data_IF_073780375062
#
_entry.id   IF_073780375062
#
_cell.length_a   1.000
_cell.length_b   1.000
_cell.length_c   1.000
_cell.angle_alpha   90.00
_cell.angle_beta   90.00
_cell.angle_gamma   90.00
#
_symmetry.space_group_name_H-M   'P 1'
#
loop_
_entity.id
_entity.type
_entity.pdbx_description
1 polymer ?
#
# COMPACT_ATOMS: atom_id res chain seq x y z
N UNK A 1 38.65 24.85 -16.38
CA UNK A 1 38.41 22.75 -16.35
C UNK A 1 38.56 22.63 -14.79
N UNK A 2 36.88 22.05 -14.48
CA UNK A 2 36.28 21.35 -13.81
C UNK A 2 34.66 21.79 -14.10
N UNK A 3 34.25 21.02 -15.38
CA UNK A 3 32.97 20.42 -14.93
C UNK A 3 32.71 19.15 -14.83
N UNK A 4 31.99 18.46 -13.71
CA UNK A 4 31.85 17.45 -13.77
C UNK A 4 31.33 17.17 -12.01
N UNK A 5 30.29 16.70 -12.18
CA UNK A 5 29.82 16.18 -11.34
C UNK A 5 28.73 16.74 -10.10
N UNK A 6 27.51 16.53 -10.94
CA UNK A 6 25.77 16.86 -10.01
C UNK A 6 25.03 16.08 -11.09
N UNK A 7 25.11 14.78 -11.16
CA UNK A 7 24.38 14.10 -11.38
C UNK A 7 24.23 12.84 -10.61
N UNK A 8 23.39 13.30 -9.35
CA UNK A 8 22.82 11.59 -8.72
C UNK A 8 21.60 11.87 -7.62
N UNK A 9 20.63 12.45 -8.46
CA UNK A 9 19.46 12.85 -7.53
C UNK A 9 18.65 11.74 -7.36
N UNK A 10 19.27 10.52 -6.50
CA UNK A 10 18.55 9.93 -5.79
C UNK A 10 16.89 9.80 -5.51
N UNK A 11 15.95 9.44 -6.33
CA UNK A 11 14.69 9.49 -6.13
C UNK A 11 14.69 8.96 -4.20
N UNK A 12 14.16 9.27 -3.54
CA UNK A 12 13.99 9.25 -2.13
C UNK A 12 12.61 8.67 -2.32
N UNK A 13 12.54 7.63 -2.01
CA UNK A 13 10.97 7.43 -2.10
C UNK A 13 10.62 7.38 -0.25
N UNK A 14 9.92 7.52 0.00
CA UNK A 14 8.96 8.03 1.33
C UNK A 14 8.84 6.67 1.66
N UNK A 15 9.57 6.26 3.09
CA UNK A 15 8.69 5.07 3.46
C UNK A 15 7.48 5.35 4.06
N UNK A 16 5.98 5.64 3.32
CA UNK A 16 4.73 5.92 3.38
C UNK A 16 4.61 4.31 3.20
N UNK A 17 2.96 3.87 3.38
CA UNK A 17 2.91 2.44 2.84
C UNK A 17 2.79 3.00 1.60
N UNK A 18 3.44 2.05 0.71
CA UNK A 18 3.99 2.41 -0.66
C UNK A 18 3.06 3.20 -1.68
N UNK A 19 1.44 3.04 -1.04
CA UNK A 19 0.44 3.19 -1.44
C UNK A 19 -0.73 4.99 -1.40
N UNK A 20 0.41 5.69 -1.10
CA UNK A 20 -0.67 6.74 -1.12
C UNK A 20 -0.47 8.32 -1.75
N UNK A 21 0.72 7.77 -3.27
CA UNK A 21 1.11 9.30 -3.43
C UNK A 21 2.10 8.63 -4.73
N UNK A 22 0.80 8.72 -5.70
CA UNK A 22 1.19 8.67 -7.20
C UNK A 22 0.12 9.81 -8.08
N UNK A 23 0.72 10.77 -8.39
CA UNK A 23 0.18 11.61 -9.50
C UNK A 23 -0.22 10.88 -10.60
N UNK A 24 -0.84 11.61 -11.90
CA UNK A 24 -1.29 10.73 -13.09
C UNK A 24 -0.30 10.78 -13.85
N UNK A 25 0.16 9.58 -14.32
CA UNK A 25 0.94 9.17 -15.82
C UNK A 25 -0.06 7.96 -15.56
N UNK A 26 -0.79 7.85 -16.02
CA UNK A 26 -2.14 6.58 -15.99
C UNK A 26 -1.63 5.43 -17.47
N UNK A 27 -0.52 5.76 -17.41
CA UNK A 27 -0.17 4.47 -19.02
C UNK A 27 1.37 4.21 -18.42
N UNK A 28 1.85 4.61 -17.37
CA UNK A 28 3.30 3.86 -17.35
C UNK A 28 3.26 2.71 -15.46
N UNK A 29 2.72 2.06 -16.37
CA UNK A 29 3.21 0.78 -15.23
C UNK A 29 4.83 0.58 -15.01
N UNK A 30 4.70 0.68 -13.43
CA UNK A 30 6.58 0.86 -13.09
C UNK A 30 6.76 -0.69 -13.56
N UNK A 31 8.14 -0.28 -14.05
CA UNK A 31 8.94 -1.67 -14.52
C UNK A 31 9.21 -2.74 -13.39
N UNK A 32 8.66 -4.00 -13.60
CA UNK A 32 8.49 -4.97 -12.59
C UNK A 32 9.99 -5.15 -12.28
N UNK A 33 10.20 -5.17 -10.77
CA UNK A 33 11.23 -5.36 -10.07
C UNK A 33 11.08 -6.63 -10.19
N UNK A 34 12.96 -7.25 -11.16
CA UNK A 34 13.56 -8.57 -11.47
C UNK A 34 13.10 -8.84 -10.11
N UNK A 35 12.33 -9.99 -9.91
CA UNK A 35 12.48 -10.95 -8.54
C UNK A 35 13.81 -11.96 -8.62
N UNK A 36 14.90 -11.72 -7.54
CA UNK A 36 15.52 -12.52 -7.33
C UNK A 36 15.18 -14.11 -7.51
N UNK A 37 15.30 -14.93 -8.46
CA UNK A 37 14.58 -16.06 -8.30
C UNK A 37 15.37 -17.06 -7.21
N UNK A 38 14.97 -17.39 -6.59
CA UNK A 38 15.09 -17.99 -5.55
C UNK A 38 14.85 -19.51 -5.72
N UNK A 39 16.20 -19.79 -5.85
CA UNK A 39 16.57 -21.55 -6.25
C UNK A 39 15.45 -22.55 -5.52
N UNK A 40 15.20 -23.17 -6.70
CA UNK A 40 14.11 -23.93 -7.00
C UNK A 40 14.58 -24.83 -5.49
N UNK A 41 14.15 -24.84 -4.56
CA UNK A 41 13.67 -26.15 -3.45
C UNK A 41 13.20 -27.33 -3.97
N UNK A 42 12.47 -28.52 -4.24
CA UNK A 42 11.84 -29.33 -4.11
C UNK A 42 10.79 -28.95 -3.40
N UNK A 43 10.03 -28.46 -4.25
CA UNK A 43 8.26 -28.91 -3.46
C UNK A 43 8.35 -29.68 -2.69
N UNK A 44 7.65 -28.89 -1.08
CA UNK A 44 7.71 -30.04 0.28
C UNK A 44 6.48 -30.83 -0.28
N UNK A 45 5.46 -29.96 -0.97
CA UNK A 45 4.11 -30.76 -1.30
C UNK A 45 4.01 -31.32 -2.50
N UNK A 46 3.52 -32.21 -2.71
CA UNK A 46 2.95 -32.64 -4.12
C UNK A 46 1.68 -32.19 -4.44
N UNK A 47 1.89 -30.64 -4.80
CA UNK A 47 0.69 -30.08 -5.08
C UNK A 47 0.82 -30.12 -6.59
N UNK A 48 -0.33 -30.51 -6.95
CA UNK A 48 -1.10 -30.43 -8.69
C UNK A 48 -0.04 -29.12 -9.45
N UNK A 49 0.21 -29.38 -10.92
CA UNK A 49 0.15 -27.97 -11.76
C UNK A 49 -0.77 -27.14 -11.65
N UNK A 50 -0.78 -26.02 -11.40
CA UNK A 50 -1.12 -24.86 -11.57
C UNK A 50 -2.52 -24.94 -13.13
N UNK A 51 -3.44 -24.36 -12.46
CA UNK A 51 -4.74 -24.61 -13.45
C UNK A 51 -4.41 -24.15 -14.66
N UNK A 52 -4.99 -23.84 -15.52
CA UNK A 52 -5.26 -22.90 -16.70
C UNK A 52 -5.98 -21.85 -16.64
N UNK A 53 -6.18 -20.55 -17.54
CA UNK A 53 -7.38 -19.49 -16.68
C UNK A 53 -8.89 -19.98 -17.00
N UNK A 54 -9.69 -20.19 -15.98
CA UNK A 54 -10.71 -20.44 -15.88
C UNK A 54 -11.09 -21.55 -15.11
N UNK A 55 -9.79 -23.01 -15.27
CA UNK A 55 -10.11 -23.91 -15.08
C UNK A 55 -9.95 -24.42 -13.36
N UNK A 56 -11.28 -25.30 -12.77
CA UNK A 56 -10.75 -25.29 -11.05
C UNK A 56 -10.22 -26.28 -11.20
N UNK A 57 -9.41 -26.59 -9.88
CA UNK A 57 -8.58 -27.88 -9.45
C UNK A 57 -9.59 -27.87 -7.73
N UNK A 58 -9.80 -29.07 -7.37
CA UNK A 58 -9.63 -28.81 -6.07
C UNK A 58 -8.28 -29.79 -5.18
N UNK A 59 -8.10 -29.30 -3.93
CA UNK A 59 -7.25 -29.49 -3.64
C UNK A 59 -7.90 -30.73 -2.34
N UNK A 60 -7.52 -31.56 -1.66
CA UNK A 60 -7.16 -32.66 -0.72
C UNK A 60 -7.05 -31.64 0.55
N UNK A 61 -8.37 -31.60 1.71
CA UNK A 61 -8.14 -31.51 2.53
C UNK A 61 -6.58 -31.26 3.83
N UNK A 62 -6.49 -30.38 4.04
CA UNK A 62 -4.70 -30.24 4.32
C UNK A 62 -4.52 -29.86 6.13
N UNK A 63 -3.99 -30.59 6.43
CA UNK A 63 -3.78 -30.85 8.39
C UNK A 63 -3.19 -29.44 8.58
N UNK A 64 -3.80 -28.90 9.59
CA UNK A 64 -2.50 -27.49 10.88
C UNK A 64 -2.27 -26.68 9.33
N UNK A 65 -0.97 -26.34 9.52
CA UNK A 65 -0.06 -25.10 8.96
C UNK A 65 0.07 -25.59 6.94
N UNK A 66 -0.25 -26.85 6.96
CA UNK A 66 -0.02 -27.49 5.49
C UNK A 66 -0.56 -26.43 4.89
N UNK A 67 -1.48 -25.67 4.73
CA UNK A 67 -2.60 -24.93 4.15
C UNK A 67 -1.73 -23.89 3.64
N UNK A 68 -1.09 -23.03 4.79
CA UNK A 68 -0.09 -22.14 4.71
C UNK A 68 1.24 -22.36 4.00
N UNK A 69 1.71 -23.49 3.78
CA UNK A 69 2.61 -23.92 3.24
C UNK A 69 2.18 -24.34 2.17
N UNK A 70 1.03 -24.97 1.40
CA UNK A 70 0.42 -25.23 -0.13
C UNK A 70 0.30 -23.45 -0.38
N UNK A 71 0.18 -22.45 -0.18
CA UNK A 71 -0.40 -20.88 -0.65
C UNK A 71 1.05 -20.71 -0.72
N UNK A 72 2.25 -20.54 0.58
CA UNK A 72 3.54 -20.32 -0.02
C UNK A 72 3.69 -21.12 -1.44
N UNK A 73 4.00 -22.17 -1.62
CA UNK A 73 4.38 -22.82 -2.90
C UNK A 73 3.81 -22.63 -4.05
N UNK A 74 2.23 -22.16 -4.01
CA UNK A 74 1.51 -21.38 -4.89
C UNK A 74 2.05 -20.38 -5.78
N UNK A 75 2.10 -19.68 -4.98
CA UNK A 75 2.50 -18.14 -4.86
C UNK A 75 3.68 -18.47 -5.91
N UNK A 76 5.13 -18.84 -4.93
CA UNK A 76 6.34 -18.96 -5.71
C UNK A 76 6.17 -19.47 -6.80
N UNK A 77 5.14 -20.76 -7.35
CA UNK A 77 5.34 -21.09 -8.81
C UNK A 77 4.26 -20.13 -9.31
N UNK A 78 3.91 -19.06 -9.07
CA UNK A 78 2.90 -17.56 -9.80
C UNK A 78 3.32 -16.71 -9.97
N UNK A 79 4.75 -16.79 -10.23
CA UNK A 79 5.58 -15.69 -9.95
C UNK A 79 4.92 -14.49 -11.40
N UNK A 80 5.14 -13.15 -10.16
CA UNK A 80 4.39 -12.19 -10.97
C UNK A 80 2.80 -12.00 -11.10
N UNK A 81 2.08 -12.78 -10.72
CA UNK A 81 0.66 -13.13 -10.71
C UNK A 81 0.20 -12.78 -8.20
N UNK A 82 -0.80 -11.80 -8.82
CA UNK A 82 -1.39 -12.18 -7.40
C UNK A 82 -2.29 -13.20 -7.24
N UNK A 83 -2.08 -13.78 -5.45
CA UNK A 83 -2.96 -14.99 -5.62
C UNK A 83 -3.70 -14.91 -4.51
N UNK A 84 -5.23 -14.41 -4.88
CA UNK A 84 -6.14 -14.13 -3.82
C UNK A 84 -6.47 -15.01 -3.44
N UNK A 85 -6.70 -15.23 -2.22
CA UNK A 85 -7.27 -16.22 -0.83
C UNK A 85 -8.45 -16.05 -0.45
N UNK A 86 -9.61 -15.95 -0.54
CA UNK A 86 -10.95 -16.53 0.44
C UNK A 86 -10.74 -17.00 1.76
N UNK A 87 -10.85 -16.49 2.44
CA UNK A 87 -10.75 -17.53 4.01
C UNK A 87 -12.56 -17.05 4.73
N UNK A 88 -12.84 -19.06 4.69
CA UNK A 88 -13.97 -18.87 5.56
C UNK A 88 -14.37 -17.52 7.01
N UNK A 89 -13.44 -17.54 7.43
CA UNK A 89 -13.68 -16.74 8.58
C UNK A 89 -12.03 -15.62 9.06
N UNK A 90 -12.05 -14.31 9.68
CA UNK A 90 -11.19 -13.31 9.90
C UNK A 90 -10.19 -13.51 10.51
N UNK A 91 -10.79 -14.98 11.48
CA UNK A 91 -9.60 -16.21 12.20
C UNK A 91 -8.53 -16.49 11.23
N UNK A 92 -9.37 -17.45 10.38
CA UNK A 92 -8.32 -18.04 9.11
C UNK A 92 -7.26 -17.47 8.53
N UNK A 93 -8.12 -16.03 8.18
CA UNK A 93 -7.00 -15.13 7.36
C UNK A 93 -5.80 -14.54 8.00
N UNK A 94 -6.16 -14.63 9.61
CA UNK A 94 -4.83 -13.75 10.51
C UNK A 94 -4.08 -15.03 10.52
N UNK A 95 -4.12 -16.29 11.50
CA UNK A 95 -3.76 -17.22 11.23
C UNK A 95 -3.11 -17.64 9.76
N UNK A 96 -3.46 -17.56 8.61
CA UNK A 96 -2.44 -17.49 7.61
C UNK A 96 -1.65 -16.21 7.47
N UNK A 97 -1.92 -15.18 7.73
CA UNK A 97 -0.60 -13.82 7.58
C UNK A 97 0.77 -14.24 8.32
N UNK A 98 -0.08 -15.01 9.96
CA UNK A 98 1.21 -15.39 10.15
C UNK A 98 2.21 -16.14 10.42
N UNK A 99 1.50 -17.13 9.70
CA UNK A 99 1.87 -18.73 9.17
C UNK A 99 3.05 -18.41 7.86
N UNK A 100 1.73 -18.04 7.02
CA UNK A 100 3.06 -17.77 5.37
C UNK A 100 4.24 -17.75 5.45
N UNK A 101 4.26 -16.56 6.51
CA UNK A 101 5.70 -16.09 6.09
C UNK A 101 6.95 -16.94 6.56
N UNK A 102 6.85 -18.16 7.50
CA UNK A 102 7.04 -18.62 8.17
C UNK A 102 8.07 -19.78 6.98
N UNK A 103 7.11 -20.11 6.18
CA UNK A 103 7.68 -21.05 5.10
C UNK A 103 8.11 -20.39 4.10
N UNK A 104 7.60 -18.82 3.87
CA UNK A 104 8.28 -18.10 2.42
C UNK A 104 8.53 -16.48 3.04
N UNK A 105 9.66 -16.30 3.63
CA UNK A 105 9.36 -15.02 4.36
C UNK A 105 9.74 -13.85 2.91
N UNK A 106 10.13 -14.15 2.38
CA UNK A 106 10.01 -13.39 0.56
C UNK A 106 8.64 -12.91 0.02
N UNK A 107 7.80 -13.62 0.61
CA UNK A 107 6.41 -13.36 0.13
C UNK A 107 5.99 -11.77 1.13
N UNK A 108 5.07 -11.04 0.21
CA UNK A 108 4.42 -10.00 0.20
C UNK A 108 3.10 -10.40 0.64
N UNK A 109 2.69 -10.73 1.75
CA UNK A 109 1.29 -11.31 2.28
C UNK A 109 0.60 -10.15 2.84
N UNK A 110 -0.70 -9.86 2.51
CA UNK A 110 -1.55 -8.75 3.65
C UNK A 110 -2.93 -9.37 3.52
N UNK A 111 -3.92 -8.82 4.59
CA UNK A 111 -4.89 -9.11 4.95
C UNK A 111 -5.64 -7.55 4.43
N UNK A 112 -6.92 -7.96 3.49
CA UNK A 112 -7.80 -6.84 3.56
C UNK A 112 -8.63 -7.09 4.70
N UNK A 113 -8.56 -5.89 5.14
CA UNK A 113 -9.16 -6.15 7.08
C UNK A 113 -10.98 -5.33 6.33
N UNK A 114 -11.81 -6.11 7.34
CA UNK A 114 -13.07 -5.79 7.13
C UNK A 114 -13.51 -4.28 7.65
N UNK A 115 -14.49 -3.97 7.52
CA UNK A 115 -14.97 -2.18 8.06
C UNK A 115 -15.38 -2.21 9.27
N UNK A 116 -16.02 -3.61 9.81
CA UNK A 116 -16.27 -3.81 10.98
C UNK A 116 -17.62 -2.84 11.68
N UNK A 117 -17.79 -2.31 10.75
CA UNK A 117 -19.38 -1.84 10.63
C UNK A 117 -19.90 -2.34 9.58
N UNK A 118 -21.50 -2.22 10.19
CA UNK A 118 -22.55 -2.68 8.99
C UNK A 118 -23.10 -1.94 8.07
N UNK A 119 -23.82 -1.83 7.40
CA UNK A 119 -24.23 -0.96 6.29
C UNK A 119 -25.65 -0.57 6.83
N UNK A 120 -25.56 1.10 7.19
CA UNK A 120 -26.64 1.69 7.99
C UNK A 120 -26.30 1.35 9.64
N UNK A 121 -24.98 1.32 9.87
CA UNK A 121 -24.40 1.54 11.16
C UNK A 121 -24.55 3.26 11.76
N UNK A 122 -25.08 3.34 12.77
CA UNK A 122 -24.47 5.50 13.26
C UNK A 122 -23.34 5.89 13.07
N UNK A 123 -22.55 4.37 13.15
CA UNK A 123 -20.96 4.58 13.27
C UNK A 123 -20.48 4.78 11.35
N UNK A 124 -19.32 5.66 11.64
CA UNK A 124 -18.40 5.16 10.70
C UNK A 124 -17.22 4.17 10.88
N UNK A 125 -16.79 3.64 9.66
CA UNK A 125 -15.31 2.91 10.28
C UNK A 125 -14.01 3.64 10.57
N UNK A 126 -13.39 3.36 11.32
CA UNK A 126 -12.17 3.99 12.09
C UNK A 126 -11.47 3.97 10.51
N UNK A 127 -10.75 5.35 11.21
CA UNK A 127 -10.09 6.06 9.82
C UNK A 127 -8.71 5.23 9.80
N UNK A 128 -8.40 4.27 10.34
CA UNK A 128 -7.20 3.37 10.54
C UNK A 128 -7.81 2.74 9.05
N UNK A 129 -8.64 1.73 9.64
CA UNK A 129 -9.08 0.73 8.72
C UNK A 129 -9.62 1.33 7.48
N UNK A 130 -10.26 2.26 7.13
CA UNK A 130 -10.20 2.84 5.86
C UNK A 130 -8.74 2.90 4.92
N UNK A 131 -7.46 3.25 5.64
CA UNK A 131 -6.21 3.58 5.41
C UNK A 131 -5.63 2.65 5.23
N UNK A 132 -5.66 1.74 6.10
CA UNK A 132 -5.28 0.01 5.61
C UNK A 132 -5.81 -0.09 4.68
N UNK A 133 -7.29 -0.13 4.07
CA UNK A 133 -8.33 -0.62 3.23
C UNK A 133 -7.60 -0.47 1.83
N UNK A 134 -7.40 0.90 1.69
CA UNK A 134 -7.16 1.51 0.36
C UNK A 134 -5.32 1.34 0.29
N UNK A 135 -4.48 1.31 1.37
CA UNK A 135 -2.88 0.85 1.18
C UNK A 135 -3.38 -0.83 0.28
N UNK A 136 -3.36 -1.34 1.49
CA UNK A 136 -3.91 -3.29 0.58
C UNK A 136 -3.94 -2.99 -0.64
N UNK A 137 -5.29 -2.24 -1.28
CA UNK A 137 -6.05 -2.72 -2.56
C UNK A 137 -4.55 -1.86 -3.82
N UNK A 138 -4.36 -0.84 -2.87
CA UNK A 138 -3.40 0.12 -4.07
C UNK A 138 -2.14 -1.21 -4.21
N UNK A 139 -1.72 -1.49 -3.31
CA UNK A 139 -0.58 -2.47 -2.86
C UNK A 139 -0.85 -3.55 -3.77
N UNK A 140 -2.02 -3.93 -4.09
CA UNK A 140 -2.14 -4.98 -5.15
C UNK A 140 -2.77 -4.71 -6.49
N UNK A 141 -3.04 -3.30 -6.47
CA UNK A 141 -2.95 -2.95 -7.95
C UNK A 141 -1.35 -2.52 -8.62
N UNK A 142 -0.59 -2.29 -8.30
CA UNK A 142 0.77 -1.99 -8.46
C UNK A 142 1.56 -3.15 -8.33
N UNK A 143 0.68 -4.26 -8.14
CA UNK A 143 1.87 -5.73 -8.27
C UNK A 143 2.58 -5.81 -7.11
N UNK A 144 2.74 -5.22 -5.74
CA UNK A 144 3.54 -4.81 -4.82
C UNK A 144 3.16 -5.97 -3.78
N UNK A 145 1.93 -7.13 -4.22
CA UNK A 145 2.05 -8.24 -3.25
C UNK A 145 2.10 -9.08 -4.34
N UNK A 146 2.05 -10.66 -3.46
CA UNK A 146 2.45 -11.54 -3.66
C UNK A 146 1.17 -12.43 -3.57
N UNK A 147 0.58 -12.48 -1.89
CA UNK A 147 -0.73 -12.94 -1.63
C UNK A 147 -1.70 -11.81 -1.30
N UNK A 148 -3.15 -11.79 -1.21
CA UNK A 148 -3.84 -11.24 -0.59
C UNK A 148 -5.48 -12.27 0.24
N UNK A 149 -5.07 -12.15 1.56
CA UNK A 149 -5.93 -12.86 2.45
C UNK A 149 -7.22 -11.87 2.12
N UNK A 150 -8.27 -12.24 1.98
CA UNK A 150 -9.86 -11.50 2.26
C UNK A 150 -10.10 -12.61 3.15
N UNK A 151 -11.28 -12.77 3.79
CA UNK A 151 -12.21 -12.92 4.98
C UNK A 151 -13.72 -13.01 3.58
N UNK A 152 -14.17 -14.33 4.01
CA UNK A 152 -15.48 -14.15 3.03
C UNK A 152 -16.59 -12.87 3.39
N UNK A 153 -16.37 -12.70 4.31
CA UNK A 153 -17.48 -11.39 5.13
C UNK A 153 -16.57 -9.82 4.10
N UNK A 154 -15.49 -9.95 3.66
CA UNK A 154 -14.80 -9.09 3.09
C UNK A 154 -14.85 -8.85 1.95
N UNK A 155 -14.96 -10.03 1.50
CA UNK A 155 -14.64 -10.62 -0.53
C UNK A 155 -15.74 -9.98 -1.09
N UNK A 156 -17.29 -10.19 -0.04
CA UNK A 156 -18.73 -9.92 -1.00
C UNK A 156 -18.98 -8.35 -0.80
N UNK A 157 -18.09 -7.55 -0.11
CA UNK A 157 -18.27 -5.94 -0.40
C UNK A 157 -17.83 -5.23 -1.61
N UNK A 158 -18.67 -4.55 -1.74
CA UNK A 158 -18.17 -3.41 -2.83
C UNK A 158 -17.01 -2.87 -2.82
N UNK A 159 -15.97 -2.66 -3.58
CA UNK A 159 -14.41 -1.94 -3.88
C UNK A 159 -14.89 -0.66 -4.28
N UNK A 160 -13.92 0.43 -4.04
CA UNK A 160 -14.27 1.61 -5.07
C UNK A 160 -13.51 1.59 -6.35
N UNK A 161 -13.70 1.75 -7.92
CA UNK A 161 -13.24 1.69 -8.93
C UNK A 161 -11.70 1.92 -8.69
N UNK A 162 -10.79 1.13 -9.81
CA UNK A 162 -9.31 1.51 -9.76
C UNK A 162 -9.18 2.90 -9.89
N UNK A 163 -9.83 3.21 -10.97
CA UNK A 163 -9.19 4.64 -11.12
C UNK A 163 -9.90 5.51 -10.58
N UNK A 164 -10.99 5.39 -9.46
CA UNK A 164 -11.51 6.42 -8.58
C UNK A 164 -10.00 6.17 -7.25
N UNK A 165 -9.43 5.00 -6.93
CA UNK A 165 -8.58 5.20 -6.12
C UNK A 165 -6.92 5.60 -6.58
N UNK A 166 -6.64 5.68 -7.53
CA UNK A 166 -5.68 6.29 -8.72
C UNK A 166 -5.67 7.60 -8.50
N UNK A 167 -7.38 8.17 -8.65
CA UNK A 167 -7.50 10.03 -8.75
C UNK A 167 -7.09 10.36 -7.48
N UNK A 168 -7.01 9.76 -6.46
CA UNK A 168 -7.04 10.14 -4.90
C UNK A 168 -5.72 9.55 -4.51
N UNK A 169 -4.94 9.17 -5.48
CA UNK A 169 -3.55 8.58 -4.66
C UNK A 169 -2.11 10.29 -4.97
N UNK A 170 -1.42 10.54 -4.32
CA UNK A 170 -0.91 11.77 -4.56
C UNK A 170 1.09 10.83 -4.47
N UNK A 171 1.65 11.63 -5.25
CA UNK A 171 3.24 11.31 -5.18
C UNK A 171 3.81 12.75 -5.13
N UNK A 172 4.59 12.76 -4.26
CA UNK A 172 5.79 13.57 -4.20
C UNK A 172 7.46 13.16 -4.47
N UNK A 173 7.72 14.39 -5.46
CA UNK A 173 9.15 14.15 -5.45
C UNK A 173 9.95 15.59 -5.16
N UNK A 174 11.60 15.77 -4.74
CA UNK A 174 11.59 16.63 -4.80
C UNK A 174 12.10 17.10 -6.36
N UNK A 175 12.44 18.70 -6.47
CA UNK A 175 11.86 19.02 -7.79
C UNK A 175 10.58 18.91 -8.30
N UNK A 176 9.28 18.43 -8.01
CA UNK A 176 7.87 18.49 -8.18
C UNK A 176 7.41 20.13 -8.39
N UNK A 177 7.13 20.42 -9.56
CA UNK A 177 6.26 21.52 -9.22
C UNK A 177 4.96 21.11 -8.66
N UNK A 178 4.15 21.71 -7.59
CA UNK A 178 2.79 21.06 -7.00
C UNK A 178 2.20 22.76 -6.58
N UNK A 179 1.17 22.12 -7.38
CA UNK A 179 0.16 23.59 -6.97
C UNK A 179 -0.57 23.61 -5.60
N UNK A 180 -0.13 24.73 -4.97
CA UNK A 180 -0.87 24.42 -3.53
C UNK A 180 -2.18 24.31 -3.34
N UNK A 181 -3.12 25.23 -4.31
CA UNK A 181 -4.45 25.36 -4.27
C UNK A 181 -5.33 23.95 -4.78
N UNK A 182 -4.56 23.73 -6.04
CA UNK A 182 -5.24 22.46 -6.43
C UNK A 182 -5.14 21.20 -5.74
N UNK A 183 -3.83 21.19 -4.76
CA UNK A 183 -3.35 20.11 -4.27
C UNK A 183 -4.53 20.38 -2.53
N UNK A 184 -4.80 21.22 -2.31
CA UNK A 184 -5.53 21.38 -1.30
C UNK A 184 -6.91 21.05 -1.83
N UNK A 185 -7.29 21.50 -2.71
CA UNK A 185 -8.71 20.89 -3.77
C UNK A 185 -8.50 19.57 -3.41
N UNK A 186 -7.27 19.02 -3.98
CA UNK A 186 -7.70 17.23 -3.96
C UNK A 186 -7.82 16.54 -2.99
N UNK A 187 -6.79 17.17 -1.60
CA UNK A 187 -6.73 16.15 -0.54
C UNK A 187 -8.25 16.53 0.38
N UNK A 188 -8.53 17.77 -0.03
CA UNK A 188 -10.21 17.42 0.49
C UNK A 188 -11.18 17.29 -0.43
N UNK A 189 -11.02 16.75 -1.03
CA UNK A 189 -11.95 15.95 -1.91
C UNK A 189 -11.59 14.44 -1.49
N UNK A 190 -10.10 14.25 -1.09
CA UNK A 190 -9.99 12.73 -0.71
C UNK A 190 -10.39 12.16 0.72
N UNK A 191 -10.76 13.84 1.44
CA UNK A 191 -11.38 13.83 2.93
C UNK A 191 -10.42 13.61 3.78
N UNK A 192 -9.56 14.24 3.61
CA UNK A 192 -8.53 14.88 4.46
C UNK A 192 -8.91 16.50 5.37
N UNK A 193 -8.74 16.76 6.80
CA UNK A 193 -9.35 17.55 7.05
C UNK A 193 -8.25 18.86 6.83
N UNK A 194 -8.29 19.83 6.89
CA UNK A 194 -7.66 21.59 7.13
C UNK A 194 -7.56 21.42 8.45
N UNK A 195 -6.52 21.74 8.78
CA UNK A 195 -6.01 21.52 10.41
C UNK A 195 -4.96 22.85 10.35
N UNK A 196 -4.62 23.87 11.92
CA UNK A 196 -3.65 24.52 11.51
C UNK A 196 -2.06 23.90 12.18
N UNK A 197 -2.70 22.62 12.53
CA UNK A 197 -1.44 22.02 13.28
C UNK A 197 -2.05 20.66 13.11
N UNK A 198 -1.49 19.82 12.29
CA UNK A 198 -1.53 18.08 11.95
C UNK A 198 -0.71 17.22 13.31
N UNK A 199 -1.90 16.80 14.08
CA UNK A 199 -1.38 15.77 14.85
C UNK A 199 -2.01 14.29 14.39
N UNK A 200 -2.83 13.93 13.48
CA UNK A 200 -3.71 12.78 13.48
C UNK A 200 -3.52 12.23 12.09
N UNK A 201 -3.58 10.83 11.30
CA UNK A 201 -3.97 10.36 10.04
C UNK A 201 -5.33 11.58 9.62
N UNK A 202 -5.12 11.45 7.68
CA UNK A 202 -6.24 12.22 7.22
C UNK A 202 -6.22 14.05 7.90
N UNK A 203 -4.87 14.22 8.31
CA UNK A 203 -5.44 15.93 8.69
C UNK A 203 -3.99 16.27 7.45
N UNK A 204 -3.96 17.69 7.27
CA UNK A 204 -3.42 18.52 6.28
C UNK A 204 -3.02 20.56 6.98
N UNK A 205 -2.04 20.60 6.22
CA UNK A 205 -1.79 22.09 7.32
C UNK A 205 -0.80 22.39 5.83
N UNK A 206 -1.20 24.41 5.60
CA UNK A 206 -0.78 24.64 4.07
C UNK A 206 -0.26 25.92 5.33
N UNK A 207 0.79 26.43 5.14
CA UNK A 207 1.68 27.74 5.58
C UNK A 207 2.62 27.96 4.88
N UNK A 208 2.19 28.91 4.29
CA UNK A 208 3.07 29.97 3.21
C UNK A 208 3.88 28.61 2.52
N UNK A 209 5.06 28.33 2.31
CA UNK A 209 5.79 27.32 1.30
C UNK A 209 5.75 26.39 2.29
N UNK A 210 4.57 26.23 3.62
CA UNK A 210 5.03 24.53 3.86
C UNK A 210 4.13 23.98 3.57
N UNK A 211 3.78 22.53 3.69
CA UNK A 211 2.23 21.58 3.48
C UNK A 211 3.02 20.92 4.35
N UNK A 212 2.21 20.71 5.62
CA UNK A 212 1.90 19.38 6.43
C UNK A 212 0.88 18.60 6.22
N UNK A 213 1.15 17.41 6.02
CA UNK A 213 0.69 16.24 5.52
C UNK A 213 0.66 14.81 6.20
N UNK A 214 -0.31 14.57 7.03
CA UNK A 214 -0.39 12.95 7.96
C UNK A 214 -0.86 12.05 7.03
N UNK A 215 -0.60 11.51 5.73
CA UNK A 215 -1.53 10.69 4.78
C UNK A 215 -2.54 9.62 5.86
N UNK A 216 -3.29 9.34 5.60
CA UNK A 216 -3.92 8.05 6.16
C UNK A 216 -3.49 6.75 5.83
N UNK A 217 -2.93 5.47 6.66
CA UNK A 217 -2.30 4.44 6.83
C UNK A 217 -0.86 4.73 7.07
N UNK A 218 -0.10 6.12 6.71
CA UNK A 218 1.30 6.38 7.39
C UNK A 218 1.52 6.39 9.06
N UNK A 219 2.66 6.02 9.21
CA UNK A 219 2.81 6.08 10.56
C UNK A 219 3.34 7.36 11.25
N UNK A 220 3.78 8.04 9.79
CA UNK A 220 4.76 9.06 10.29
C UNK A 220 4.04 10.46 9.38
N UNK A 221 3.94 11.95 9.66
CA UNK A 221 3.60 12.78 9.13
C UNK A 221 5.03 13.34 8.35
N UNK A 222 4.33 13.62 7.30
CA UNK A 222 5.42 14.30 6.42
C UNK A 222 5.57 15.98 5.89
N UNK A 223 6.16 16.96 6.13
CA UNK A 223 6.11 18.43 5.61
C UNK A 223 6.71 18.72 4.26
N UNK A 224 6.53 18.85 3.23
CA UNK A 224 7.00 19.67 2.27
C UNK A 224 7.43 20.95 2.35
N UNK A 225 9.05 21.30 2.03
CA UNK A 225 8.90 22.86 1.99
C UNK A 225 8.91 23.12 0.79
N UNK A 226 8.34 23.96 0.39
CA UNK A 226 8.21 24.91 -1.25
C UNK A 226 9.31 25.76 -1.16
N UNK A 227 9.65 25.92 -2.35
CA UNK A 227 10.58 27.09 -2.63
C UNK A 227 9.88 27.82 -4.13
N UNK A 228 8.92 28.52 -3.85
CA UNK A 228 7.65 29.07 -4.98
C UNK A 228 6.78 27.67 -5.02
N UNK A 229 6.56 27.20 -6.20
CA UNK A 229 6.13 26.34 -6.68
C UNK A 229 6.55 24.87 -6.70
N UNK A 230 7.86 24.58 -6.12
CA UNK A 230 8.60 23.46 -6.29
C UNK A 230 9.03 22.81 -5.35
N UNK A 231 8.97 21.51 -4.78
CA UNK A 231 9.39 21.32 -3.76
C UNK A 231 10.55 21.06 -3.51
N UNK A 232 11.16 21.96 -2.80
CA UNK A 232 12.61 21.88 -2.32
C UNK A 232 13.13 20.55 -1.60
N UNK A 233 12.54 20.55 -0.67
CA UNK A 233 12.83 19.21 0.62
C UNK A 233 11.56 18.63 0.98
N UNK A 234 11.42 16.89 1.44
CA UNK A 234 10.60 16.11 2.10
C UNK A 234 11.37 15.69 3.49
N UNK A 235 10.47 16.13 4.40
CA UNK A 235 10.93 15.38 5.65
C UNK A 235 9.66 15.23 6.36
N UNK A 236 10.23 14.23 7.80
CA UNK A 236 9.24 13.65 8.56
C UNK A 236 9.43 14.35 9.52
N UNK A 237 8.31 15.08 10.25
CA UNK A 237 8.63 15.95 11.63
C UNK A 237 7.47 14.69 12.67
N UNK A 238 7.88 15.03 13.69
CA UNK A 238 7.04 14.81 15.41
C UNK A 238 5.85 15.80 15.52
N UNK A 239 4.85 14.70 15.68
CA UNK A 239 3.36 15.44 15.73
C UNK A 239 3.55 16.48 16.92
N UNK A 240 3.94 15.87 18.30
CA UNK A 240 3.85 16.51 19.19
C UNK A 240 4.67 17.95 19.65
N UNK A 241 5.59 17.65 18.87
CA UNK A 241 6.57 18.77 19.16
C UNK A 241 6.70 19.35 17.57
N UNK A 242 6.05 19.25 17.12
CA UNK A 242 6.03 19.88 15.34
C UNK A 242 7.44 20.10 14.81
N UNK A 243 8.51 19.27 15.15
CA UNK A 243 9.70 19.53 14.78
C UNK A 243 10.01 18.32 13.67
N UNK A 244 10.95 18.93 12.76
CA UNK A 244 11.08 18.23 11.60
C UNK A 244 12.53 17.07 12.35
N UNK A 245 12.08 15.79 12.09
CA UNK A 245 12.82 14.72 12.15
C UNK A 245 14.03 14.17 11.96
N UNK A 246 13.91 13.60 10.44
CA UNK A 246 14.25 13.19 9.32
C UNK A 246 13.89 13.41 7.93
N UNK A 247 15.14 14.09 6.72
CA UNK A 247 14.63 13.99 5.51
C UNK A 247 14.40 12.67 4.88
N UNK A 248 13.83 12.66 3.82
CA UNK A 248 12.97 11.41 3.33
C UNK A 248 13.06 11.40 1.74
#
# INVERSE_FOLDING_TARGET
MCAEDCRTGGTQRLPVPQSALRGSDYNSVPPRRTRIAVSASQPLLPLPALPRAGARIDLPPLAGSADALALAEIAGRSAGKLLAVVTASAADAQRLLDEIPWFAPQLRVRLLPDWETLPYDHFSPHQDLVSERLATLWAAMQGELDILLVPASTAINRLAPPEFMAAYTFEFRKGQRLDAEKFRSQVTLAGYAHVTQVVSPGEYSIRGGLIDLFPMGSQLPYRLDLFDDEIENIKTFDVDTQRTVYPV
#
